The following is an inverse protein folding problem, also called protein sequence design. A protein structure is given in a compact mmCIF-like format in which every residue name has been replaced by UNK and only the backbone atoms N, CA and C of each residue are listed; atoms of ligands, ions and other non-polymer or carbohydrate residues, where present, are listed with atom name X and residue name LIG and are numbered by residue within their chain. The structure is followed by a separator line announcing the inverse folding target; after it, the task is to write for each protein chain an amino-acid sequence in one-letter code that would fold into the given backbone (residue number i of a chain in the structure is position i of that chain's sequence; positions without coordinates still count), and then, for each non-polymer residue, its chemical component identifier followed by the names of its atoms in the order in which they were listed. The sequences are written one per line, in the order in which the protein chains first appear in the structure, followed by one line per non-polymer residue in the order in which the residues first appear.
data_IF_641346015422
#
_entry.id   IF_641346015422
#
_cell.length_a   1.000
_cell.length_b   1.000
_cell.length_c   1.000
_cell.angle_alpha   90.00
_cell.angle_beta   90.00
_cell.angle_gamma   90.00
#
_symmetry.space_group_name_H-M   'P 1'
#
loop_
_entity.id
_entity.type
_entity.pdbx_description
1 polymer ?
#
# COMPACT_ATOMS: atom_id res chain seq x y z
N UNK A 1 50.90 5.27 -7.51
CA UNK A 1 49.74 4.02 -7.54
C UNK A 1 49.03 4.68 -6.18
N UNK A 2 47.88 4.31 -6.65
CA UNK A 2 46.83 5.27 -5.45
C UNK A 2 45.09 5.12 -6.53
N UNK A 3 44.97 3.71 -5.97
CA UNK A 3 43.88 4.05 -7.08
C UNK A 3 42.66 4.18 -5.84
N UNK A 4 42.19 5.28 -6.30
CA UNK A 4 40.79 5.72 -5.42
C UNK A 4 39.81 4.58 -5.74
N UNK A 5 39.66 4.28 -4.35
CA UNK A 5 38.25 3.41 -4.30
C UNK A 5 37.18 4.41 -4.57
N UNK A 6 36.50 3.80 -5.50
CA UNK A 6 34.69 4.64 -6.20
C UNK A 6 34.17 4.37 -4.56
N UNK A 7 33.50 5.48 -3.85
CA UNK A 7 32.37 5.04 -3.07
C UNK A 7 31.33 4.76 -3.92
N UNK A 8 30.48 3.76 -3.95
CA UNK A 8 29.22 3.59 -4.55
C UNK A 8 28.34 4.14 -3.50
N UNK A 9 28.50 5.50 -3.80
CA UNK A 9 27.11 6.47 -3.33
C UNK A 9 26.27 5.78 -4.09
N UNK A 10 25.09 5.07 -2.99
CA UNK A 10 24.00 4.56 -3.40
C UNK A 10 23.14 6.14 -3.61
N UNK A 11 22.76 5.78 -4.98
CA UNK A 11 21.67 7.11 -5.03
C UNK A 11 20.54 6.82 -4.05
N UNK A 12 20.07 8.58 -3.42
CA UNK A 12 18.72 8.23 -2.73
C UNK A 12 18.15 7.01 -2.62
N UNK A 13 16.94 6.88 -1.89
CA UNK A 13 15.83 6.12 -2.80
C UNK A 13 14.99 6.91 -3.24
N UNK A 14 14.11 6.68 -3.88
CA UNK A 14 13.50 7.37 -5.01
C UNK A 14 11.89 7.98 -4.47
N UNK A 15 11.53 6.33 -3.79
CA UNK A 15 10.08 6.20 -2.82
C UNK A 15 10.05 7.46 -1.97
N UNK A 16 8.81 8.36 -2.26
CA UNK A 16 8.78 9.08 -1.71
C UNK A 16 8.64 8.95 0.48
N UNK A 17 9.38 9.85 0.70
CA UNK A 17 9.08 10.27 2.49
C UNK A 17 8.49 11.57 2.85
N UNK A 18 7.34 11.55 3.42
CA UNK A 18 6.55 13.10 4.15
C UNK A 18 7.10 13.33 6.08
N UNK A 19 7.64 14.10 6.06
CA UNK A 19 7.67 14.56 7.42
C UNK A 19 6.80 14.93 8.25
N UNK A 20 6.17 13.53 8.91
CA UNK A 20 5.05 13.85 9.78
C UNK A 20 5.20 12.82 11.07
N UNK A 21 4.20 13.54 12.12
CA UNK A 21 4.82 12.73 13.45
C UNK A 21 3.78 11.89 13.07
N UNK A 22 3.82 10.14 13.66
CA UNK A 22 2.78 10.00 14.08
C UNK A 22 1.98 9.16 14.96
N UNK A 23 1.28 8.77 15.78
CA UNK A 23 0.69 8.38 17.02
C UNK A 23 -0.08 6.79 16.84
N UNK A 24 0.81 6.26 17.15
CA UNK A 24 0.42 4.47 17.26
C UNK A 24 -0.32 4.38 18.31
N UNK A 25 -0.32 5.15 18.84
CA UNK A 25 -1.88 5.14 20.03
C UNK A 25 -3.44 4.95 19.44
N UNK A 26 -4.14 4.32 19.77
CA UNK A 26 -5.51 4.24 19.66
C UNK A 26 -6.31 5.73 19.45
N UNK A 27 -7.11 6.33 18.84
CA UNK A 27 -7.80 7.29 19.77
C UNK A 27 -8.45 6.89 20.27
N UNK A 28 -8.90 8.11 21.48
CA UNK A 28 -9.05 7.86 22.73
C UNK A 28 -10.76 7.51 22.14
N UNK A 29 -11.99 7.94 21.12
CA UNK A 29 -12.99 8.46 21.40
C UNK A 29 -13.52 7.47 19.35
N UNK A 30 -12.40 7.03 18.65
CA UNK A 30 -12.85 6.05 17.25
C UNK A 30 -13.84 5.54 18.05
N UNK A 31 -14.75 5.73 16.79
CA UNK A 31 -15.99 4.52 16.49
C UNK A 31 -15.61 3.29 15.96
N UNK A 32 -15.38 1.84 16.89
CA UNK A 32 -14.89 0.73 16.06
C UNK A 32 -16.29 -0.08 15.72
N UNK A 33 -15.41 -0.89 15.01
CA UNK A 33 -16.60 -2.04 14.41
C UNK A 33 -16.87 -2.54 13.29
N UNK A 34 -17.26 -3.20 12.55
CA UNK A 34 -17.50 -3.94 10.85
C UNK A 34 -18.57 -3.05 11.05
N UNK A 35 -18.68 -2.09 9.62
CA UNK A 35 -20.10 -2.13 8.88
C UNK A 35 -20.84 -3.33 9.30
N UNK A 36 -22.41 -2.85 9.36
CA UNK A 36 -23.57 -3.93 8.96
C UNK A 36 -23.85 -4.26 7.28
N UNK A 37 -23.89 -4.87 7.42
CA UNK A 37 -23.99 -5.54 5.81
C UNK A 37 -24.99 -4.59 5.20
N UNK A 38 -25.77 -4.09 5.71
CA UNK A 38 -27.01 -3.04 4.69
C UNK A 38 -26.46 -1.48 4.23
N UNK A 39 -25.28 -1.36 5.22
CA UNK A 39 -24.67 0.06 4.99
C UNK A 39 -23.36 -0.36 3.84
N UNK A 40 -23.28 -1.74 3.91
CA UNK A 40 -22.30 -1.80 2.75
C UNK A 40 -22.55 -1.80 1.06
N UNK A 41 -22.61 -1.04 -0.02
CA UNK A 41 -23.25 -0.82 -1.35
C UNK A 41 -22.14 -0.91 -2.44
N UNK A 42 -22.46 -1.44 -3.72
CA UNK A 42 -21.48 -1.39 -4.62
C UNK A 42 -20.36 -0.51 -5.03
N UNK A 43 -20.81 1.05 -4.22
CA UNK A 43 -19.80 2.06 -4.51
C UNK A 43 -18.95 2.05 -3.15
N UNK A 44 -19.01 1.18 -1.97
CA UNK A 44 -18.17 1.92 -0.91
C UNK A 44 -18.49 1.84 0.52
N UNK A 45 -18.19 2.13 1.40
CA UNK A 45 -18.80 2.44 2.42
C UNK A 45 -17.82 3.82 3.36
N UNK A 46 -18.62 4.41 4.12
CA UNK A 46 -18.28 5.63 4.50
C UNK A 46 -18.04 6.97 3.65
N UNK A 47 -19.02 6.87 2.54
CA UNK A 47 -18.52 8.17 1.71
C UNK A 47 -17.56 7.83 0.58
N UNK A 48 -16.93 6.74 0.80
CA UNK A 48 -15.86 6.62 -0.76
C UNK A 48 -17.24 6.14 -1.46
N UNK A 49 -16.88 6.49 -2.61
CA UNK A 49 -17.67 5.91 -3.95
C UNK A 49 -16.59 5.44 -4.61
N UNK A 50 -16.84 4.15 -5.76
CA UNK A 50 -15.93 3.88 -6.69
C UNK A 50 -14.82 2.98 -6.06
N UNK A 51 -14.82 2.31 -5.16
CA UNK A 51 -13.80 1.75 -4.35
C UNK A 51 -14.58 0.25 -4.11
N UNK A 52 -13.84 -0.56 -4.57
CA UNK A 52 -14.07 -2.13 -4.63
C UNK A 52 -13.96 -2.80 -3.56
N UNK A 53 -15.06 -3.18 -2.96
CA UNK A 53 -14.65 -4.33 -1.55
C UNK A 53 -13.69 -5.42 -1.84
N UNK A 54 -12.24 -4.85 -1.21
CA UNK A 54 -11.75 -6.34 -1.28
C UNK A 54 -12.37 -7.51 -0.24
N UNK A 55 -12.91 -8.40 -0.98
CA UNK A 55 -14.02 -9.49 -0.22
C UNK A 55 -12.86 -10.00 0.59
N UNK A 56 -13.58 -11.40 0.83
CA UNK A 56 -12.88 -12.27 1.96
C UNK A 56 -11.92 -12.88 1.12
N UNK A 57 -10.28 -12.13 1.94
CA UNK A 57 -9.13 -12.43 1.69
C UNK A 57 -8.54 -13.74 2.65
N UNK A 58 -8.05 -14.43 1.70
CA UNK A 58 -7.02 -15.75 2.42
C UNK A 58 -5.85 -15.24 2.95
N UNK A 59 -5.14 -15.92 3.83
CA UNK A 59 -3.82 -15.53 4.14
C UNK A 59 -2.64 -15.90 3.54
N UNK A 60 -2.98 -16.37 2.14
CA UNK A 60 -2.03 -17.05 1.20
C UNK A 60 -2.37 -15.74 0.27
N UNK A 61 -3.65 -15.49 -0.22
CA UNK A 61 -3.79 -14.73 -0.73
C UNK A 61 -2.57 -13.14 -0.74
N UNK A 62 -3.07 -13.16 0.50
CA UNK A 62 -2.58 -11.40 1.14
C UNK A 62 -1.12 -11.77 0.99
N UNK A 63 -0.69 -12.98 1.38
CA UNK A 63 1.22 -13.43 1.23
C UNK A 63 1.86 -13.01 -0.20
N UNK A 64 0.73 -13.35 -0.87
CA UNK A 64 1.06 -13.31 -2.65
C UNK A 64 1.26 -11.95 -3.04
N UNK A 65 -0.11 -11.42 -2.26
CA UNK A 65 0.06 -10.07 -2.99
C UNK A 65 1.41 -8.58 -2.14
N UNK A 66 1.58 -9.23 -1.38
CA UNK A 66 2.13 -8.47 0.20
C UNK A 66 3.91 -8.91 -1.03
N UNK A 67 3.93 -9.77 -0.98
CA UNK A 67 5.57 -10.42 -2.27
C UNK A 67 5.21 -9.53 -3.68
N UNK A 68 3.96 -9.62 -3.88
CA UNK A 68 3.93 -8.84 -5.63
C UNK A 68 4.19 -7.28 -4.99
N UNK A 69 3.90 -6.72 -4.44
CA UNK A 69 3.73 -5.22 -3.75
C UNK A 69 5.10 -5.12 -3.66
N UNK A 70 5.83 -5.79 -3.18
CA UNK A 70 7.23 -5.36 -2.89
C UNK A 70 7.99 -5.26 -3.79
N UNK A 71 8.02 -6.83 -4.56
CA UNK A 71 9.02 -6.97 -5.89
C UNK A 71 8.31 -5.80 -6.84
N UNK A 72 7.18 -5.16 -7.43
CA UNK A 72 6.93 -4.51 -8.47
C UNK A 72 7.86 -2.78 -7.33
N UNK A 73 7.41 -2.59 -6.15
CA UNK A 73 8.21 -1.34 -5.65
C UNK A 73 9.60 -1.47 -5.47
N UNK A 74 10.35 -2.19 -5.76
CA UNK A 74 11.78 -2.54 -6.02
C UNK A 74 12.05 -2.58 -6.99
N UNK A 75 11.58 -2.79 -8.40
CA UNK A 75 11.90 -2.12 -9.66
C UNK A 75 11.21 -1.10 -9.91
N UNK A 76 10.13 -0.57 -9.28
CA UNK A 76 9.77 0.97 -9.39
C UNK A 76 11.29 1.67 -8.63
N UNK A 77 11.48 2.01 -7.35
CA UNK A 77 12.10 2.63 -7.18
C UNK A 77 13.84 2.22 -7.70
N UNK A 78 14.26 1.67 -8.44
CA UNK A 78 15.16 1.15 -9.28
C UNK A 78 15.24 1.69 -10.51
N UNK A 79 14.18 1.85 -10.73
CA UNK A 79 14.04 2.24 -12.51
C UNK A 79 13.97 3.93 -12.53
N UNK A 80 13.19 4.42 -11.14
CA UNK A 80 12.94 6.21 -10.86
C UNK A 80 14.09 6.52 -10.91
N UNK A 81 14.40 8.16 -11.47
CA UNK A 81 15.00 8.86 -10.83
C UNK A 81 14.86 10.38 -10.03
N UNK A 82 13.26 10.60 -10.19
CA UNK A 82 12.70 11.21 -9.32
C UNK A 82 11.55 10.73 -8.90
N UNK A 83 10.72 11.47 -8.06
CA UNK A 83 9.70 11.22 -7.43
C UNK A 83 8.44 11.12 -8.49
N UNK A 84 8.78 11.97 -9.71
CA UNK A 84 7.88 12.19 -10.96
C UNK A 84 7.71 10.66 -11.97
N UNK A 85 9.25 10.04 -11.97
CA UNK A 85 9.09 8.90 -12.49
C UNK A 85 8.55 7.79 -11.71
N UNK A 86 9.22 7.96 -10.58
CA UNK A 86 8.78 7.10 -9.41
C UNK A 86 6.61 6.74 -9.51
N UNK A 87 5.81 7.95 -9.39
CA UNK A 87 4.68 7.88 -9.92
C UNK A 87 4.12 7.55 -11.03
N UNK A 88 5.02 8.10 -12.42
CA UNK A 88 4.77 7.65 -14.07
C UNK A 88 4.89 6.16 -13.80
N UNK A 89 5.87 5.11 -13.26
CA UNK A 89 6.08 4.26 -13.43
C UNK A 89 4.98 3.13 -12.47
N UNK A 90 4.93 3.54 -11.28
CA UNK A 90 3.85 2.95 -10.70
C UNK A 90 2.67 3.04 -11.27
N UNK A 91 1.92 4.26 -12.04
CA UNK A 91 0.85 4.27 -12.63
C UNK A 91 0.64 3.44 -13.48
N UNK A 92 1.60 3.63 -14.54
CA UNK A 92 2.03 2.60 -15.20
C UNK A 92 1.94 1.36 -15.45
N UNK A 93 2.02 0.87 -14.04
CA UNK A 93 1.83 -0.33 -13.90
C UNK A 93 0.70 -1.04 -12.82
N UNK A 94 0.28 -0.16 -12.36
CA UNK A 94 -1.66 -0.40 -11.60
C UNK A 94 -2.65 -0.44 -12.93
N UNK A 95 -2.48 1.13 -13.87
CA UNK A 95 -3.41 0.65 -14.69
C UNK A 95 -3.19 -0.01 -16.11
N UNK A 96 -1.87 -0.56 -16.13
CA UNK A 96 -1.28 -1.77 -17.46
C UNK A 96 -1.34 -0.94 -18.47
N UNK A 97 -0.65 0.49 -18.50
CA UNK A 97 -0.10 1.32 -19.44
C UNK A 97 0.66 1.78 -19.93
N UNK A 98 1.45 1.01 -21.49
CA UNK A 98 2.87 1.46 -21.50
C UNK A 98 2.80 3.05 -21.99
N UNK A 99 1.76 3.93 -21.96
CA UNK A 99 1.84 5.41 -22.39
C UNK A 99 2.03 5.78 -21.64
N UNK A 100 1.51 5.68 -19.89
CA UNK A 100 1.51 6.75 -18.86
C UNK A 100 3.16 6.33 -18.51
N UNK A 101 4.18 5.40 -18.58
CA UNK A 101 5.62 5.74 -18.60
C UNK A 101 6.23 6.87 -19.21
N UNK A 102 7.57 6.89 -18.09
CA UNK A 102 7.92 8.29 -18.37
C UNK A 102 8.51 7.81 -20.24
N UNK A 103 8.76 9.22 -20.87
CA UNK A 103 9.01 9.54 -22.16
C UNK A 103 9.96 8.98 -22.41
N UNK A 104 10.49 8.15 -23.56
CA UNK A 104 11.79 7.33 -23.79
C UNK A 104 11.95 6.45 -23.03
N UNK A 105 11.48 5.94 -21.80
CA UNK A 105 11.61 4.97 -20.46
C UNK A 105 11.73 3.30 -21.75
N UNK A 106 10.77 2.69 -22.64
CA UNK A 106 10.64 1.70 -23.41
C UNK A 106 11.99 1.75 -24.34
N UNK A 107 12.26 2.73 -24.84
CA UNK A 107 13.44 2.48 -25.83
C UNK A 107 15.13 2.90 -25.02
N UNK A 108 14.98 3.45 -23.79
CA UNK A 108 15.80 3.01 -23.14
C UNK A 108 16.01 2.06 -22.44
N UNK A 109 15.06 0.99 -21.98
CA UNK A 109 14.56 0.10 -21.07
C UNK A 109 14.16 -1.28 -21.88
N UNK A 110 14.33 -1.67 -23.30
CA UNK A 110 13.47 -2.28 -23.68
C UNK A 110 13.56 -4.06 -23.26
N UNK A 111 14.61 -3.80 -22.67
CA UNK A 111 14.67 -5.33 -21.92
C UNK A 111 14.24 -5.65 -20.31
N UNK A 112 13.59 -4.27 -19.70
CA UNK A 112 13.20 -4.30 -18.64
C UNK A 112 11.88 -5.03 -17.98
N UNK A 113 11.69 -5.39 -17.50
CA UNK A 113 10.73 -6.49 -16.15
C UNK A 113 9.29 -5.31 -16.10
N UNK A 114 9.73 -4.62 -15.98
CA UNK A 114 8.38 -3.46 -15.99
C UNK A 114 7.74 -3.19 -17.51
N UNK A 115 8.90 -3.23 -18.68
CA UNK A 115 8.27 -2.81 -20.09
C UNK A 115 7.34 -4.68 -20.03
N UNK A 116 7.74 -5.63 -19.90
CA UNK A 116 7.21 -6.78 -19.65
C UNK A 116 5.32 -6.40 -19.22
N UNK A 117 5.99 -6.31 -17.52
CA UNK A 117 4.88 -6.31 -17.00
C UNK A 117 3.74 -5.03 -17.73
N UNK A 118 4.03 -4.36 -17.93
CA UNK A 118 2.95 -3.18 -18.42
C UNK A 118 2.41 -3.75 -19.66
N UNK A 119 3.62 -4.53 -20.28
CA UNK A 119 3.03 -4.97 -21.41
C UNK A 119 2.56 -3.92 -22.97
N UNK A 120 1.24 -4.57 -23.56
CA UNK A 120 0.35 -3.85 -24.67
C UNK A 120 -0.56 -3.44 -24.47
N UNK A 121 -0.93 -3.32 -22.81
CA UNK A 121 -2.15 -2.72 -22.23
C UNK A 121 -3.46 -3.94 -21.80
N UNK A 122 -3.11 -5.49 -22.82
CA UNK A 122 -4.06 -6.37 -22.08
C UNK A 122 -4.22 -7.49 -21.29
N UNK A 123 -3.32 -7.32 -20.27
CA UNK A 123 -3.51 -8.16 -19.37
C UNK A 123 -4.90 -8.56 -18.73
N UNK A 124 -5.22 -9.76 -18.45
CA UNK A 124 -6.28 -9.99 -18.02
C UNK A 124 -6.89 -9.91 -16.67
N UNK A 125 -5.64 -9.15 -15.90
CA UNK A 125 -6.08 -9.19 -14.50
C UNK A 125 -5.03 -7.98 -14.00
N UNK A 126 -5.71 -7.39 -13.40
CA UNK A 126 -4.61 -6.00 -12.61
C UNK A 126 -4.23 -6.69 -11.81
N UNK A 127 -2.23 -5.81 -11.72
CA UNK A 127 -1.25 -6.68 -10.82
C UNK A 127 -1.65 -6.28 -8.92
N UNK A 128 -2.26 -5.53 -8.64
CA UNK A 128 -2.45 -5.01 -7.85
C UNK A 128 -3.74 -5.29 -7.30
N UNK A 129 -4.64 -6.22 -8.15
CA UNK A 129 -6.28 -6.13 -7.34
C UNK A 129 -6.61 -4.60 -7.48
N UNK A 130 -6.60 -3.84 -8.52
CA UNK A 130 -7.10 -2.85 -8.66
C UNK A 130 -6.68 -1.73 -7.90
N UNK A 131 -5.78 -2.22 -7.00
CA UNK A 131 -5.10 -0.85 -5.71
C UNK A 131 -3.90 -0.35 -6.17
N UNK A 132 -3.25 0.40 -5.54
CA UNK A 132 -2.28 1.33 -5.62
C UNK A 132 -1.28 0.67 -5.32
N UNK A 133 0.17 0.73 -6.07
CA UNK A 133 1.66 0.20 -5.09
C UNK A 133 1.54 1.33 -3.93
N UNK A 134 2.34 0.47 -3.14
CA UNK A 134 2.38 1.23 -1.69
C UNK A 134 1.27 0.77 -0.50
N UNK A 135 0.19 0.52 -1.11
CA UNK A 135 -1.18 0.17 -0.08
C UNK A 135 -2.05 -1.29 -0.40
N UNK A 136 -1.78 -1.92 -1.73
CA UNK A 136 -2.52 -3.61 -1.95
C UNK A 136 -1.80 -4.19 -0.90
N UNK A 137 -0.79 -4.72 -0.63
CA UNK A 137 -0.25 -5.43 0.39
C UNK A 137 -0.82 -5.19 1.50
N UNK A 138 -1.06 -4.28 2.25
CA UNK A 138 -1.56 -3.72 3.59
C UNK A 138 -2.84 -3.70 3.21
N UNK A 139 -3.92 -3.60 2.54
CA UNK A 139 -5.26 -3.91 2.56
C UNK A 139 -4.93 -5.10 2.45
N UNK A 140 -4.62 -6.30 1.81
CA UNK A 140 -4.69 -7.47 1.36
C UNK A 140 -4.55 -8.29 3.31
N UNK A 141 -3.50 -7.44 3.66
CA UNK A 141 -2.84 -8.13 5.03
C UNK A 141 -4.28 -7.69 6.22
N UNK A 142 -4.37 -6.36 6.32
CA UNK A 142 -5.75 -5.84 6.55
C UNK A 142 -6.98 -7.15 6.71
N UNK A 143 -7.13 -7.05 5.47
CA UNK A 143 -8.46 -7.92 5.22
C UNK A 143 -8.26 -9.33 5.35
N UNK A 144 -7.79 -9.67 5.79
CA UNK A 144 -7.55 -11.53 6.22
C UNK A 144 -7.03 -11.57 7.26
N UNK A 145 -7.39 -10.05 7.56
CA UNK A 145 -7.22 -10.55 9.71
C UNK A 145 -8.70 -10.02 10.15
N UNK A 146 -9.99 -9.89 8.99
CA UNK A 146 -11.01 -9.61 9.15
C UNK A 146 -11.33 -8.43 9.33
N UNK A 147 -10.00 -7.67 9.32
CA UNK A 147 -10.83 -5.79 8.67
C UNK A 147 -11.45 -5.49 7.77
N UNK A 148 -12.18 -4.61 7.33
CA UNK A 148 -12.77 -4.03 5.99
C UNK A 148 -12.10 -3.30 5.38
N UNK A 149 -11.07 -2.75 4.55
CA UNK A 149 -10.81 -1.73 4.08
C UNK A 149 -11.32 -0.93 3.35
N UNK A 150 -11.71 0.01 3.66
CA UNK A 150 -12.82 1.32 2.83
C UNK A 150 -11.88 1.95 1.79
N UNK A 151 -11.42 2.59 1.78
CA UNK A 151 -10.34 3.18 0.99
C UNK A 151 -8.84 3.50 0.79
N UNK A 152 -7.95 3.78 0.41
CA UNK A 152 -6.61 4.17 0.49
C UNK A 152 -5.73 4.90 -0.64
N UNK A 153 -4.66 5.38 -0.13
CA UNK A 153 -4.24 6.32 -1.23
C UNK A 153 -2.47 6.18 -0.66
N UNK A 154 -1.80 6.19 -1.70
CA UNK A 154 -0.45 6.38 -1.38
C UNK A 154 0.70 7.97 -1.57
N UNK A 155 -0.51 8.79 -1.71
CA UNK A 155 0.14 9.97 -1.89
C UNK A 155 0.25 10.32 -3.04
N UNK A 156 0.26 10.54 -4.08
CA UNK A 156 0.71 10.57 -5.32
C UNK A 156 0.80 11.95 -5.56
N UNK A 157 2.08 12.47 -6.52
CA UNK A 157 2.23 13.70 -6.99
C UNK A 157 1.74 14.14 -8.02
N UNK A 158 0.18 13.97 -7.75
CA UNK A 158 -1.12 14.15 -8.91
C UNK A 158 -2.31 14.58 -8.21
N UNK A 159 -3.03 15.52 -9.34
CA UNK A 159 -4.81 16.14 -8.64
C UNK A 159 -5.55 15.34 -8.37
N UNK A 160 -5.36 13.87 -8.33
CA UNK A 160 -5.77 12.60 -7.93
C UNK A 160 -5.25 12.28 -6.54
N UNK A 161 -4.47 12.99 -6.16
CA UNK A 161 -4.07 13.02 -4.46
C UNK A 161 -4.81 13.42 -3.40
N UNK A 162 -5.52 12.23 -2.78
CA UNK A 162 -6.20 12.98 -1.75
C UNK A 162 -6.09 13.00 -0.57
N UNK A 163 -4.81 12.72 -0.27
CA UNK A 163 -4.36 12.77 0.89
C UNK A 163 -2.68 12.77 0.66
N UNK A 164 -1.71 14.13 2.15
CA UNK A 164 -0.17 13.73 1.66
C UNK A 164 0.38 13.60 1.82
N UNK A 165 -0.24 12.21 2.48
CA UNK A 165 0.80 11.04 2.81
C UNK A 165 0.07 9.61 2.80
N UNK A 166 0.58 8.76 2.74
CA UNK A 166 0.30 6.94 2.96
C UNK A 166 -0.75 7.12 4.01
N UNK A 167 -1.89 6.56 3.38
CA UNK A 167 -3.15 6.09 4.29
C UNK A 167 -3.81 5.14 3.53
N UNK A 168 -3.97 4.09 4.86
CA UNK A 168 -5.32 3.42 4.32
C UNK A 168 -6.91 3.24 5.62
N UNK A 169 -7.65 3.82 4.95
CA UNK A 169 -9.24 3.74 6.39
C UNK A 169 -9.64 1.71 6.12
N UNK A 170 -9.83 1.64 7.13
CA UNK A 170 -10.55 0.17 7.71
C UNK A 170 -11.45 0.63 8.84
N UNK A 171 -12.18 -0.40 9.37
CA UNK A 171 -12.87 -0.95 10.09
C UNK A 171 -12.64 -2.18 10.55
N UNK A 172 -12.40 -2.18 12.21
CA UNK A 172 -12.03 -3.45 12.53
C UNK A 172 -12.59 -3.26 14.34
N UNK A 173 -12.45 -4.34 14.51
CA UNK A 173 -13.29 -4.76 16.01
C UNK A 173 -12.05 -4.17 16.74
N UNK A 174 -12.16 -4.03 17.62
CA UNK A 174 -11.62 -3.30 19.06
C UNK A 174 -10.35 -4.39 19.63
N UNK A 175 -10.93 -5.81 19.78
CA UNK A 175 -9.80 -6.62 20.15
C UNK A 175 -8.41 -6.79 18.37
N UNK A 176 -8.55 -6.94 17.39
CA UNK A 176 -8.07 -6.87 15.99
C UNK A 176 -7.30 -5.35 16.15
N UNK A 177 -7.72 -4.29 16.66
CA UNK A 177 -7.03 -2.91 16.27
C UNK A 177 -6.22 -2.85 17.58
N UNK A 178 -6.29 -3.50 18.73
CA UNK A 178 -5.67 -3.90 19.80
C UNK A 178 -4.76 -5.09 19.58
N UNK A 179 -4.61 -5.61 19.11
CA UNK A 179 -3.53 -6.79 18.70
C UNK A 179 -2.88 -5.82 17.54
N UNK A 180 -3.23 -4.98 16.29
CA UNK A 180 -2.33 -4.12 15.41
C UNK A 180 -1.50 -3.36 16.01
N UNK A 181 -1.97 -2.64 17.17
CA UNK A 181 -1.31 -1.25 17.59
C UNK A 181 0.49 -1.49 18.20
N UNK A 182 0.80 -3.07 19.12
CA UNK A 182 2.43 -2.69 18.74
C UNK A 182 2.80 -2.76 17.37
N UNK A 183 2.43 -3.64 16.89
CA UNK A 183 2.75 -3.95 14.98
C UNK A 183 2.94 -2.49 14.23
N UNK A 184 1.82 -1.44 14.22
CA UNK A 184 1.65 -0.26 13.99
C UNK A 184 2.95 0.37 14.67
N UNK A 185 3.15 0.57 15.61
CA UNK A 185 4.24 1.26 16.56
C UNK A 185 5.29 0.99 15.94
N UNK A 186 6.04 -0.20 15.62
CA UNK A 186 7.31 -0.99 15.64
C UNK A 186 7.60 -1.14 14.65
N UNK A 187 6.37 -0.45 13.29
CA UNK A 187 6.95 -0.23 11.76
C UNK A 187 7.21 1.42 11.50
N UNK A 188 6.65 2.38 12.37
CA UNK A 188 6.85 3.39 11.86
C UNK A 188 5.21 4.29 11.65
N UNK A 189 4.31 3.52 11.68
CA UNK A 189 3.23 3.73 11.45
C UNK A 189 2.70 4.09 12.26
N UNK A 190 1.10 5.13 12.38
CA UNK A 190 0.07 5.48 13.16
C UNK A 190 -1.04 5.19 13.04
N UNK A 191 -2.10 5.74 13.83
CA UNK A 191 -3.49 5.48 14.06
C UNK A 191 -4.19 7.23 13.84
N UNK A 192 -5.46 7.04 12.98
CA UNK A 192 -5.93 8.67 13.61
C UNK A 192 -7.62 8.31 12.83
N UNK A 193 -8.22 8.91 13.29
CA UNK A 193 -9.60 8.98 13.53
C UNK A 193 -10.44 9.19 12.33
N UNK A 194 -10.91 8.02 11.44
CA UNK A 194 -11.68 8.05 10.76
C UNK A 194 -13.11 8.64 10.94
N UNK A 195 -13.81 8.40 12.28
CA UNK A 195 -15.11 8.29 12.45
C UNK A 195 -15.69 9.77 11.27
N UNK A 196 -15.07 10.56 10.84
CA UNK A 196 -16.25 11.50 10.64
C UNK A 196 -16.76 10.80 8.80
N UNK A 197 -15.93 9.29 8.34
CA UNK A 197 -16.70 8.62 7.52
C UNK A 197 -17.23 7.46 7.51
N UNK A 198 -17.65 7.21 8.79
CA UNK A 198 -18.15 6.09 9.88
C UNK A 198 -17.82 5.18 10.52
N UNK A 199 -17.51 3.94 10.74
CA UNK A 199 -16.91 3.39 11.78
C UNK A 199 -15.31 2.74 11.62
N UNK A 200 -14.50 4.10 10.80
CA UNK A 200 -13.36 3.94 10.19
C UNK A 200 -12.68 4.73 11.13
N UNK A 201 -11.17 3.37 11.10
CA UNK A 201 -9.66 3.55 11.61
C UNK A 201 -8.55 4.05 10.37
N UNK A 202 -8.22 5.30 10.81
CA UNK A 202 -6.66 4.93 9.49
C UNK A 202 -5.92 4.70 10.10
N UNK A 203 -5.17 3.72 9.38
CA UNK A 203 -3.22 3.85 9.32
C UNK A 203 -3.21 4.72 8.50
N UNK A 204 -1.92 5.59 8.62
CA UNK A 204 -0.83 6.24 8.02
C UNK A 204 0.20 5.96 8.13
N UNK A 205 1.61 7.05 7.35
CA UNK A 205 3.04 6.70 7.45
C UNK A 205 3.46 7.99 6.68
N UNK A 206 4.49 7.86 7.51
CA UNK A 206 5.64 8.68 6.50
C UNK A 206 6.10 7.98 5.12
N UNK A 207 5.89 6.83 4.95
CA UNK A 207 6.05 6.83 3.32
C UNK A 207 5.04 4.75 3.22
N UNK A 208 5.29 4.30 2.12
CA UNK A 208 4.72 3.09 1.72
C UNK A 208 5.84 2.07 2.09
N UNK A 209 6.60 2.61 2.32
CA UNK A 209 8.36 1.41 3.07
C UNK A 209 7.56 1.02 4.42
N UNK A 210 7.27 1.76 5.11
CA UNK A 210 6.61 1.56 6.68
C UNK A 210 4.95 0.58 6.30
N UNK A 211 3.89 0.94 5.36
CA UNK A 211 3.06 -0.02 4.72
C UNK A 211 4.13 -1.41 4.47
N UNK A 212 4.78 -1.63 3.98
CA UNK A 212 5.15 -2.65 3.64
C UNK A 212 5.44 -3.59 4.52
N UNK A 213 6.79 -3.22 5.73
CA UNK A 213 6.95 -3.58 6.89
C UNK A 213 5.38 -4.10 7.90
N UNK A 214 4.50 -2.88 7.98
CA UNK A 214 3.39 -3.33 8.43
C UNK A 214 3.08 -4.64 8.16
N UNK A 215 2.19 -4.39 6.67
CA UNK A 215 2.03 -5.72 6.15
C UNK A 215 2.51 -6.99 6.24
N UNK A 216 3.74 -7.06 5.75
CA UNK A 216 4.76 -8.20 6.11
C UNK A 216 5.17 -8.85 7.29
N UNK A 217 4.38 -7.68 8.38
CA UNK A 217 4.49 -8.36 10.14
C UNK A 217 3.04 -8.86 10.58
N UNK A 218 1.87 -8.26 10.30
CA UNK A 218 0.78 -8.41 10.14
C UNK A 218 0.47 -10.07 9.94
N UNK A 219 0.93 -10.43 8.67
CA UNK A 219 0.99 -11.94 8.15
C UNK A 219 2.17 -13.05 9.00
N UNK A 220 3.01 -12.25 9.24
CA UNK A 220 4.31 -13.09 10.03
C UNK A 220 3.88 -13.52 11.47
N UNK A 221 2.80 -12.35 12.20
CA UNK A 221 2.45 -12.47 13.55
C UNK A 221 1.13 -13.41 13.32
N UNK A 222 0.08 -13.70 12.16
CA UNK A 222 -0.76 -14.45 12.10
C UNK A 222 -0.22 -15.87 12.13
N UNK A 223 0.94 -16.33 11.30
CA UNK A 223 1.87 -17.33 10.91
C UNK A 223 2.78 -18.29 12.52
N UNK A 224 2.38 -16.91 13.15
CA UNK A 224 3.42 -17.62 14.58
C UNK A 224 1.83 -17.41 15.73
N UNK A 225 1.03 -17.54 15.22
CA UNK A 225 -0.12 -17.31 16.08
C UNK A 225 -1.12 -18.87 15.94
N UNK A 226 -1.16 -18.91 14.61
CA UNK A 226 -1.56 -20.26 14.00
C UNK A 226 -0.87 -21.71 14.37
N UNK A 227 -1.04 -22.04 15.21
CA UNK A 227 -0.11 -23.87 15.23
C UNK A 227 -0.22 -24.23 13.83
N UNK A 228 1.09 -24.79 13.70
CA UNK A 228 1.20 -25.56 12.47
C UNK A 228 0.46 -27.07 12.84
N UNK A 229 -1.04 -26.79 12.16
CA UNK A 229 -1.58 -28.07 11.62
C UNK A 229 -0.85 -29.21 10.77
#
# INVERSE_FOLDING_TARGET
MGQKVADNYLEPPVIPVVDIEVDPSLPANVALGLPPEDEIDEEGYGFFRGVWDIGDVSHEEAVAMVKEEQHLSNLVDRAALTHVDFEAIANALESNDPDSLPAGFVAEHPESEIVELVGDGYTAEPLLGSLELGVAGLSYALTSIGCFTAASCRSHLSDQSWSPRPVVYFAAERPTVHWLTPLVRDTGCGFDDGSSHGRLLIVEAPSITNFMDLASRILRQVERQSPRR
#
